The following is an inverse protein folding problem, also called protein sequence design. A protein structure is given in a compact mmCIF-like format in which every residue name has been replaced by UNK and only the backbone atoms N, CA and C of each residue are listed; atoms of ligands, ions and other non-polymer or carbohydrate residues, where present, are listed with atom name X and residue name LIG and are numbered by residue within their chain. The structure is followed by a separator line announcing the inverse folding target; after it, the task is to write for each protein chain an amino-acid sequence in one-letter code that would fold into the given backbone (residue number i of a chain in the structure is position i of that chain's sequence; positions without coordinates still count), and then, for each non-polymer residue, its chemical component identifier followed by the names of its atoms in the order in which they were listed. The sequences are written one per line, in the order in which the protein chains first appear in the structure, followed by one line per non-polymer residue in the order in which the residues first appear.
data_IF_103067199341
#
_entry.id   IF_103067199341
#
_cell.length_a   1.000
_cell.length_b   1.000
_cell.length_c   1.000
_cell.angle_alpha   90.00
_cell.angle_beta   90.00
_cell.angle_gamma   90.00
#
_symmetry.space_group_name_H-M   'P 1'
#
loop_
_entity.id
_entity.type
_entity.pdbx_description
1 polymer ?
#
# COMPACT_ATOMS: atom_id res chain seq x y z
N UNK A 1 2.12 -7.23 -17.62
CA UNK A 1 1.33 -6.85 -16.52
C UNK A 1 1.71 -5.35 -16.67
N UNK A 2 0.33 -4.87 -16.57
CA UNK A 2 0.40 -3.56 -16.65
C UNK A 2 0.58 -2.80 -15.54
N UNK A 3 1.49 -1.21 -15.42
CA UNK A 3 1.55 -0.74 -13.75
C UNK A 3 0.67 -0.53 -13.47
N UNK A 4 -0.54 -0.10 -13.88
CA UNK A 4 -2.04 0.47 -13.59
C UNK A 4 -2.66 -0.80 -12.80
N UNK A 5 -2.52 -2.01 -13.02
CA UNK A 5 -3.00 -3.32 -13.09
C UNK A 5 -2.69 -3.26 -11.42
N UNK A 6 -1.43 -3.14 -11.31
CA UNK A 6 -0.75 -3.67 -9.89
C UNK A 6 -0.91 -2.58 -8.96
N UNK A 7 -1.21 -1.54 -8.80
CA UNK A 7 -1.53 -0.17 -8.21
C UNK A 7 -2.90 -0.34 -7.67
N UNK A 8 -3.72 -0.87 -8.69
CA UNK A 8 -5.62 -1.62 -8.24
C UNK A 8 -5.31 -2.80 -7.30
N UNK A 9 -4.29 -3.55 -7.57
CA UNK A 9 -4.39 -4.24 -6.68
C UNK A 9 -3.91 -4.56 -5.24
N UNK A 10 -3.00 -3.51 -5.21
CA UNK A 10 -2.37 -3.31 -4.21
C UNK A 10 -3.32 -2.44 -3.15
N UNK A 11 -3.96 -1.17 -3.76
CA UNK A 11 -5.05 -0.23 -2.95
C UNK A 11 -5.91 -1.62 -2.41
N UNK A 12 -6.74 -2.35 -3.63
CA UNK A 12 -7.86 -3.97 -2.86
C UNK A 12 -7.25 -4.14 -1.64
N UNK A 13 -6.34 -4.90 -1.89
CA UNK A 13 -5.57 -5.61 -0.72
C UNK A 13 -5.26 -5.11 0.41
N UNK A 14 -4.84 -3.54 0.47
CA UNK A 14 -4.99 -2.88 1.99
C UNK A 14 -6.39 -2.31 2.25
N UNK A 15 -7.40 -2.11 1.23
CA UNK A 15 -8.73 -1.75 1.77
C UNK A 15 -9.30 -3.17 2.84
N UNK A 16 -8.98 -4.42 1.75
CA UNK A 16 -9.29 -5.67 2.51
C UNK A 16 -8.89 -6.05 4.17
N UNK A 17 -8.24 -5.73 3.93
CA UNK A 17 -6.38 -6.00 5.23
C UNK A 17 -7.95 -5.06 6.10
N UNK A 18 -8.22 -3.32 5.96
CA UNK A 18 -8.15 -2.68 7.10
C UNK A 18 -9.89 -2.63 6.95
N UNK A 19 -10.94 -3.43 6.55
CA UNK A 19 -12.42 -4.05 6.79
C UNK A 19 -12.04 -5.12 7.56
N UNK A 20 -10.89 -6.13 7.63
CA UNK A 20 -10.74 -7.45 8.18
C UNK A 20 -10.58 -6.81 9.82
N UNK A 21 -9.58 -6.01 10.11
CA UNK A 21 -9.22 -5.45 10.84
C UNK A 21 -10.24 -4.63 12.25
N UNK A 22 -11.04 -3.97 11.43
CA UNK A 22 -12.33 -3.29 11.82
C UNK A 22 -13.49 -4.24 12.45
N UNK A 23 -13.47 -5.54 11.62
CA UNK A 23 -14.58 -6.17 12.34
C UNK A 23 -14.31 -7.17 13.10
N UNK A 24 -13.03 -7.52 13.52
CA UNK A 24 -12.89 -8.14 14.61
C UNK A 24 -12.76 -7.95 16.28
N UNK A 25 -13.61 -9.04 17.15
CA UNK A 25 -13.33 -8.30 18.42
C UNK A 25 -12.40 -8.28 19.07
N UNK A 26 -10.94 -9.85 18.76
CA UNK A 26 -10.17 -9.75 19.48
C UNK A 26 -8.91 -9.70 18.17
N UNK A 27 -8.24 -9.20 18.50
CA UNK A 27 -7.05 -8.70 17.22
C UNK A 27 -5.73 -9.83 17.21
N UNK A 28 -6.32 -10.85 16.20
CA UNK A 28 -5.29 -11.39 15.43
C UNK A 28 -4.05 -11.20 15.68
N UNK A 29 -3.16 -10.92 16.41
CA UNK A 29 -1.83 -9.37 16.48
C UNK A 29 -0.38 -10.48 15.16
N UNK A 30 -0.85 -11.62 15.14
CA UNK A 30 0.15 -12.45 13.99
C UNK A 30 -0.23 -11.99 12.88
N UNK A 31 -1.73 -12.26 12.48
CA UNK A 31 -2.34 -11.75 11.50
C UNK A 31 -1.98 -10.30 11.18
N UNK A 32 -1.97 -9.50 12.40
CA UNK A 32 -2.19 -7.99 11.83
C UNK A 32 -0.27 -7.59 11.88
N UNK A 33 0.50 -8.22 12.27
CA UNK A 33 2.25 -8.13 11.62
C UNK A 33 2.20 -8.66 9.97
N UNK A 34 2.23 -9.89 9.71
CA UNK A 34 2.20 -10.04 8.56
C UNK A 34 1.33 -9.38 7.27
N UNK A 35 -0.20 -7.96 8.36
CA UNK A 35 -0.79 -7.48 6.90
C UNK A 35 -0.30 -6.39 7.07
N UNK A 36 0.27 -5.95 8.44
CA UNK A 36 1.33 -4.76 8.12
C UNK A 36 2.49 -4.79 7.20
N UNK A 37 3.19 -5.95 7.50
CA UNK A 37 4.23 -6.03 6.39
C UNK A 37 3.56 -5.94 4.72
N UNK A 38 2.93 -6.79 4.22
CA UNK A 38 2.39 -6.64 3.25
C UNK A 38 1.74 -4.76 2.89
N UNK A 39 1.08 -4.06 3.87
CA UNK A 39 1.03 -2.99 3.53
C UNK A 39 1.88 -1.71 3.66
N UNK A 40 3.13 -2.26 4.40
CA UNK A 40 4.62 -1.54 3.85
C UNK A 40 4.98 -1.39 2.57
N UNK A 41 5.00 -3.06 2.02
CA UNK A 41 5.58 -3.26 0.46
C UNK A 41 4.57 -2.46 -0.37
N UNK A 42 3.45 -2.87 0.09
CA UNK A 42 2.65 -2.00 -1.06
C UNK A 42 2.52 -0.13 -1.03
N UNK A 43 2.74 0.63 0.02
CA UNK A 43 3.06 1.63 0.48
C UNK A 43 4.24 2.16 -0.37
N UNK A 44 5.81 1.47 -0.26
CA UNK A 44 6.89 1.78 -0.47
C UNK A 44 6.91 1.72 -2.44
N UNK A 45 6.22 0.71 -3.08
CA UNK A 45 5.39 0.57 -4.84
C UNK A 45 4.72 1.97 -4.76
N UNK A 46 3.63 2.30 -4.21
CA UNK A 46 3.08 3.31 -4.41
C UNK A 46 3.95 4.59 -4.49
N UNK A 47 4.79 5.14 -2.90
CA UNK A 47 5.93 5.90 -3.11
C UNK A 47 6.78 6.25 -4.39
N UNK A 48 7.28 5.19 -4.48
CA UNK A 48 8.47 5.02 -5.67
C UNK A 48 7.81 5.84 -7.23
N UNK A 49 6.64 4.88 -7.06
CA UNK A 49 6.03 5.98 -8.13
C UNK A 49 5.77 7.12 -8.19
N UNK A 50 5.09 8.07 -7.19
CA UNK A 50 4.94 9.31 -6.68
C UNK A 50 6.03 10.28 -6.95
N UNK A 51 7.30 9.00 -6.34
CA UNK A 51 8.84 10.07 -6.40
C UNK A 51 9.21 10.27 -7.88
N UNK A 52 8.98 8.78 -8.49
CA UNK A 52 8.84 8.93 -10.25
C UNK A 52 8.18 10.26 -11.05
N UNK A 53 7.36 10.40 -10.37
CA UNK A 53 6.20 11.42 -11.24
C UNK A 53 6.98 13.08 -10.66
N UNK A 54 6.87 12.32 -9.53
CA UNK A 54 7.30 14.10 -8.65
C UNK A 54 8.90 14.45 -9.81
N UNK A 55 9.25 13.64 -9.64
CA UNK A 55 10.88 14.21 -10.51
C UNK A 55 10.66 14.57 -11.68
N UNK A 56 9.65 13.97 -12.81
CA UNK A 56 9.63 13.81 -14.21
C UNK A 56 8.72 15.66 -14.10
N UNK A 57 8.27 16.05 -13.18
CA UNK A 57 7.35 17.30 -13.07
C UNK A 57 8.44 18.29 -12.53
N UNK A 58 9.94 18.21 -11.87
CA UNK A 58 10.17 18.71 -10.89
C UNK A 58 10.31 19.75 -10.15
N UNK A 59 9.08 18.63 -9.32
CA UNK A 59 8.91 18.82 -8.03
C UNK A 59 9.78 19.10 -7.09
N UNK A 60 10.68 17.63 -6.41
CA UNK A 60 11.61 17.31 -6.18
C UNK A 60 12.85 17.89 -6.10
N UNK A 61 12.90 19.33 -6.85
CA UNK A 61 14.52 20.49 -6.68
C UNK A 61 14.78 21.45 -5.81
N UNK A 62 14.07 21.23 -4.74
CA UNK A 62 14.38 21.73 -3.75
C UNK A 62 15.63 21.37 -2.55
#
# INVERSE_FOLDING_TARGET
MRKADSYTKNYQKLKQIAETMRDSDEPDIDGLVKMVGEATEAYKNCQARIEAVEKALGLNEK
#
